data_IF_058137448162
#
_entry.id   IF_058137448162
#
_cell.length_a   1.000
_cell.length_b   1.000
_cell.length_c   1.000
_cell.angle_alpha   90.00
_cell.angle_beta   90.00
_cell.angle_gamma   90.00
#
_symmetry.space_group_name_H-M   'P 1'
#
loop_
_entity.id
_entity.type
_entity.pdbx_description
1 polymer ?
#
# COMPACT_ATOMS: atom_id res chain seq x y z
N UNK A 1 -6.34 -17.75 25.23
CA UNK A 1 -6.97 -16.21 24.56
C UNK A 1 -6.37 -16.43 23.23
N UNK A 2 -7.02 -16.78 22.28
CA UNK A 2 -6.46 -17.06 20.74
C UNK A 2 -7.32 -15.49 20.00
N UNK A 3 -6.21 -14.35 20.20
CA UNK A 3 -6.77 -13.06 19.38
C UNK A 3 -6.62 -13.51 17.99
N UNK A 4 -7.97 -13.82 17.24
CA UNK A 4 -7.93 -13.99 15.69
C UNK A 4 -7.55 -12.59 15.45
N UNK A 5 -6.13 -12.23 15.14
CA UNK A 5 -6.38 -10.85 14.29
C UNK A 5 -7.63 -10.96 13.29
N UNK A 6 -8.31 -10.07 13.36
CA UNK A 6 -9.64 -9.71 12.17
C UNK A 6 -8.05 -8.92 11.52
N UNK A 7 -7.51 -9.56 10.50
CA UNK A 7 -6.76 -8.92 9.10
C UNK A 7 -8.57 -8.45 8.44
N UNK A 8 -8.65 -7.50 8.81
CA UNK A 8 -9.52 -6.64 7.91
C UNK A 8 -9.46 -7.08 6.14
N UNK A 9 -10.49 -7.50 5.97
CA UNK A 9 -9.94 -7.85 4.23
C UNK A 9 -9.32 -7.04 3.08
N UNK A 10 -8.39 -6.03 3.22
CA UNK A 10 -7.55 -5.16 2.88
C UNK A 10 -7.33 -5.80 1.24
N UNK A 11 -7.85 -6.13 0.59
CA UNK A 11 -7.59 -6.35 -0.84
C UNK A 11 -6.22 -6.68 -1.21
N UNK A 12 -6.44 -8.09 -1.23
CA UNK A 12 -4.53 -8.92 -1.10
C UNK A 12 -3.99 -8.59 -2.95
N UNK A 13 -3.10 -7.99 -2.79
CA UNK A 13 -2.51 -7.59 -4.16
C UNK A 13 -1.58 -8.40 -4.21
N UNK A 14 -1.47 -9.07 -5.88
CA UNK A 14 -0.55 -9.76 -6.69
C UNK A 14 0.43 -10.72 -6.01
N UNK A 15 -0.10 -12.20 -6.30
CA UNK A 15 0.73 -12.74 -6.11
C UNK A 15 1.62 -13.61 -7.44
N UNK A 16 2.94 -13.32 -7.88
CA UNK A 16 3.42 -13.44 -8.93
C UNK A 16 3.59 -14.78 -9.12
N UNK A 17 3.21 -15.88 -8.24
CA UNK A 17 3.32 -17.38 -8.77
C UNK A 17 2.81 -18.13 -7.42
N UNK A 18 2.64 -19.13 -7.53
CA UNK A 18 2.59 -20.09 -6.07
C UNK A 18 3.84 -20.34 -6.05
N UNK A 19 3.98 -19.95 -4.19
CA UNK A 19 5.85 -19.54 -3.95
C UNK A 19 6.21 -18.31 -4.34
N UNK A 20 5.29 -17.01 -4.84
CA UNK A 20 6.08 -15.45 -5.47
C UNK A 20 5.61 -14.92 -4.15
N UNK A 21 6.50 -13.74 -3.73
CA UNK A 21 6.24 -12.70 -3.16
C UNK A 21 5.12 -12.37 -3.13
N UNK A 22 4.43 -11.94 -2.27
CA UNK A 22 3.17 -10.94 -1.92
C UNK A 22 4.15 -9.71 -1.85
N UNK A 23 3.55 -8.70 -2.86
CA UNK A 23 3.80 -7.25 -2.63
C UNK A 23 2.68 -6.24 -2.72
N UNK A 24 2.44 -5.70 -2.19
CA UNK A 24 1.61 -4.42 -1.67
C UNK A 24 2.90 -3.14 -1.97
N UNK A 25 1.99 -1.93 -2.50
CA UNK A 25 2.15 -0.77 -2.86
C UNK A 25 1.20 -0.13 -2.20
N UNK A 26 1.21 1.07 -1.78
CA UNK A 26 0.68 1.98 -1.33
C UNK A 26 1.01 3.42 -1.42
N UNK A 27 0.10 4.84 -1.78
CA UNK A 27 0.34 5.66 -1.59
C UNK A 27 -0.73 6.32 -0.31
N UNK A 28 -0.07 7.17 0.35
CA UNK A 28 -0.32 7.78 1.51
C UNK A 28 -0.01 9.15 1.01
N UNK A 29 -0.91 9.89 1.63
CA UNK A 29 -1.03 11.32 1.72
C UNK A 29 -1.02 12.20 2.93
N UNK A 30 0.15 13.24 2.95
CA UNK A 30 0.08 13.97 4.48
C UNK A 30 -1.04 14.84 4.85
N UNK A 31 -1.72 14.40 5.73
CA UNK A 31 -2.88 15.42 6.31
C UNK A 31 -2.21 16.36 7.37
N UNK A 32 -1.94 17.90 6.53
CA UNK A 32 -1.96 19.04 7.87
C UNK A 32 -2.31 18.70 9.28
N UNK A 33 -3.76 18.73 9.34
CA UNK A 33 -4.80 18.85 9.92
C UNK A 33 -4.30 17.84 11.30
N UNK A 34 -3.95 16.67 11.11
CA UNK A 34 -3.63 15.52 11.90
C UNK A 34 -2.55 15.40 12.19
N UNK A 35 -1.82 16.05 11.59
CA UNK A 35 -0.25 15.94 11.62
C UNK A 35 0.49 14.51 11.24
N UNK A 36 -0.60 13.71 10.23
CA UNK A 36 -0.73 12.26 10.02
C UNK A 36 -0.62 12.47 8.47
N UNK A 37 -0.20 10.67 8.10
CA UNK A 37 -0.10 10.13 7.03
C UNK A 37 -1.45 8.96 6.81
N UNK A 38 -2.46 9.43 5.84
CA UNK A 38 -3.63 9.30 5.03
C UNK A 38 -3.55 8.06 4.40
N UNK A 39 -3.96 6.70 3.84
CA UNK A 39 -3.79 6.05 2.93
C UNK A 39 -4.71 6.55 1.63
N UNK A 40 -4.34 7.13 0.51
CA UNK A 40 -4.73 7.57 -0.53
C UNK A 40 -5.23 6.41 -1.46
N UNK A 41 -4.73 5.32 -1.40
CA UNK A 41 -4.89 4.22 -2.18
C UNK A 41 -3.88 3.34 -2.19
N UNK A 42 -4.37 1.79 -2.49
CA UNK A 42 -3.42 0.37 -2.35
C UNK A 42 -3.27 0.08 -3.96
N UNK A 43 -1.77 -0.29 -4.16
CA UNK A 43 -1.48 -0.47 -5.92
C UNK A 43 -1.46 -1.87 -5.95
N UNK A 44 -1.07 -2.75 -7.28
CA UNK A 44 -0.47 -4.14 -7.30
C UNK A 44 0.66 -3.69 -7.72
N UNK A 45 1.06 -2.36 -8.27
CA UNK A 45 2.29 -1.98 -9.00
C UNK A 45 2.74 -0.74 -8.66
N UNK A 46 4.21 -0.64 -8.77
CA UNK A 46 4.38 0.74 -8.44
C UNK A 46 4.51 1.63 -9.58
N UNK A 47 4.76 1.58 -10.58
CA UNK A 47 3.77 2.48 -11.75
C UNK A 47 2.30 2.98 -11.43
N UNK A 48 1.68 2.02 -11.26
CA UNK A 48 0.11 2.46 -11.01
C UNK A 48 0.30 3.40 -9.31
N UNK A 49 1.10 3.21 -8.87
CA UNK A 49 1.16 3.79 -7.54
C UNK A 49 1.66 5.47 -7.87
N UNK A 50 2.66 5.23 -8.70
CA UNK A 50 3.41 6.56 -9.35
C UNK A 50 2.52 7.38 -9.87
N UNK A 51 1.67 6.96 -11.10
CA UNK A 51 0.52 7.86 -11.87
C UNK A 51 -0.39 9.12 -10.62
N UNK A 52 -1.06 8.17 -9.74
CA UNK A 52 -1.61 8.50 -8.65
C UNK A 52 -0.88 9.52 -7.41
N UNK A 53 0.64 9.61 -7.37
CA UNK A 53 1.69 10.29 -6.58
C UNK A 53 1.86 11.60 -7.41
N UNK A 54 1.98 11.08 -9.11
CA UNK A 54 1.90 12.42 -9.69
C UNK A 54 0.39 13.30 -9.84
N UNK A 55 -0.70 12.74 -9.90
CA UNK A 55 -1.47 13.70 -9.69
C UNK A 55 -1.78 14.58 -8.29
N UNK A 56 -1.36 13.69 -7.55
CA UNK A 56 -1.37 14.27 -6.08
C UNK A 56 -0.49 15.55 -5.93
N UNK A 57 0.79 15.38 -6.89
CA UNK A 57 1.70 16.56 -6.80
C UNK A 57 0.99 17.16 -7.53
N UNK A 58 0.42 17.24 -8.22
CA UNK A 58 -0.16 18.48 -9.21
C UNK A 58 -1.27 19.35 -8.12
N UNK A 59 -1.62 18.58 -7.52
CA UNK A 59 -2.60 18.59 -6.22
C UNK A 59 -2.43 19.81 -5.66
N UNK A 60 -0.75 19.92 -5.45
CA UNK A 60 0.37 20.59 -4.40
C UNK A 60 0.06 19.54 -2.97
N UNK A 61 -0.53 18.32 -3.01
CA UNK A 61 -0.20 17.37 -2.00
C UNK A 61 0.62 16.52 -1.66
N UNK A 62 1.11 16.75 -0.26
CA UNK A 62 2.49 15.88 0.01
C UNK A 62 2.51 14.43 -0.21
N UNK A 63 2.49 13.58 -0.60
CA UNK A 63 2.47 12.10 -0.68
C UNK A 63 3.65 11.34 -0.94
N UNK A 64 3.49 10.14 -0.42
CA UNK A 64 5.00 9.24 -0.56
C UNK A 64 4.42 7.91 -1.01
N UNK A 65 5.13 6.99 -1.89
CA UNK A 65 4.95 5.98 -2.13
C UNK A 65 5.30 5.07 -1.00
N UNK A 66 4.63 3.41 -0.45
CA UNK A 66 5.04 2.39 0.38
C UNK A 66 5.10 1.45 -0.23
N UNK A 67 6.08 0.56 -0.28
CA UNK A 67 6.09 -0.76 -0.86
C UNK A 67 6.41 -1.77 0.75
N UNK A 68 5.38 -2.40 0.61
CA UNK A 68 5.33 -3.53 1.24
C UNK A 68 5.92 -5.13 0.61
N UNK A 69 6.83 -5.66 0.76
CA UNK A 69 7.57 -6.91 0.15
C UNK A 69 7.27 -8.08 1.26
N UNK A 70 6.04 -8.67 1.42
CA UNK A 70 6.15 -9.82 2.25
C UNK A 70 6.99 -11.08 1.97
N UNK A 71 7.90 -11.56 3.54
CA UNK A 71 8.53 -12.68 3.12
C UNK A 71 7.91 -13.42 2.32
N UNK A 72 8.19 -14.71 1.91
CA UNK A 72 7.71 -16.02 0.91
C UNK A 72 6.93 -16.46 2.44
N UNK A 73 5.89 -16.61 2.12
CA UNK A 73 4.99 -17.84 2.87
C UNK A 73 5.47 -18.94 2.99
N UNK A 74 6.89 -19.33 3.38
CA UNK A 74 7.64 -20.92 3.31
C UNK A 74 6.22 -21.60 4.12
N UNK A 75 6.55 -23.17 3.53
CA UNK A 75 5.59 -24.12 3.72
C UNK A 75 5.72 -24.68 5.11
#
# INVERSE_FOLDING_TARGET
MNQTAQCSAGKWISVSAPGGMARQVFVDVFDATEHAWKRAGTFADRASAEKKMMKLKVQGMLSRIVSHNFCPTGR
#
